data_IF_410803364386
#
_entry.id   IF_410803364386
#
_cell.length_a   1.000
_cell.length_b   1.000
_cell.length_c   1.000
_cell.angle_alpha   90.00
_cell.angle_beta   90.00
_cell.angle_gamma   90.00
#
_symmetry.space_group_name_H-M   'P 1'
#
loop_
_entity.id
_entity.type
_entity.pdbx_description
1 polymer ?
#
# COMPACT_ATOMS: atom_id res chain seq x y z
N UNK A 1 -4.94 -6.86 21.86
CA UNK A 1 -4.98 -8.72 21.59
C UNK A 1 -3.66 -8.78 20.80
N UNK A 2 -2.57 -9.76 20.71
CA UNK A 2 -1.62 -10.03 19.52
C UNK A 2 -2.41 -10.71 18.76
N UNK A 3 -2.69 -9.95 16.75
CA UNK A 3 -3.13 -10.89 16.20
C UNK A 3 -2.34 -12.26 15.61
N UNK A 4 -3.53 -13.16 15.18
CA UNK A 4 -3.03 -14.26 15.47
C UNK A 4 -2.58 -14.65 13.87
N UNK A 5 -0.89 -14.72 13.84
CA UNK A 5 -0.06 -15.41 13.20
C UNK A 5 1.35 -16.42 13.72
N UNK A 6 1.56 -17.27 12.70
CA UNK A 6 2.79 -17.85 12.90
C UNK A 6 4.44 -17.34 12.13
N UNK A 7 5.19 -17.08 12.70
CA UNK A 7 6.77 -17.31 12.09
C UNK A 7 7.34 -17.96 11.48
N UNK A 8 7.07 -18.27 10.16
CA UNK A 8 7.61 -19.74 9.58
C UNK A 8 8.71 -19.57 8.52
N UNK A 9 9.26 -20.64 8.32
CA UNK A 9 10.57 -20.68 7.77
C UNK A 9 10.56 -19.84 6.10
N UNK A 10 9.38 -19.69 6.12
CA UNK A 10 9.19 -19.20 4.58
C UNK A 10 9.63 -17.35 4.60
N UNK A 11 8.54 -17.19 5.65
CA UNK A 11 8.60 -15.64 6.80
C UNK A 11 10.21 -15.72 6.73
N UNK A 12 10.76 -16.06 7.24
CA UNK A 12 12.08 -16.24 7.85
C UNK A 12 13.13 -16.02 6.61
N UNK A 13 12.80 -16.49 5.82
CA UNK A 13 13.39 -16.43 4.37
C UNK A 13 13.30 -15.13 3.45
N UNK A 14 12.05 -14.64 3.05
CA UNK A 14 11.88 -13.31 3.25
C UNK A 14 12.15 -12.46 3.73
N UNK A 15 12.49 -12.20 5.29
CA UNK A 15 13.19 -11.11 5.66
C UNK A 15 14.46 -11.20 5.15
N UNK A 16 15.41 -12.23 5.22
CA UNK A 16 16.85 -11.95 5.09
C UNK A 16 16.70 -11.79 3.53
N UNK A 17 16.77 -12.32 2.57
CA UNK A 17 16.16 -11.90 0.98
C UNK A 17 15.85 -10.64 0.68
N UNK A 18 14.74 -10.07 1.42
CA UNK A 18 14.61 -8.50 1.41
C UNK A 18 15.07 -7.45 2.07
N UNK A 19 16.60 -7.76 3.24
CA UNK A 19 17.18 -7.00 4.02
C UNK A 19 18.42 -6.85 2.75
N UNK A 20 18.45 -8.31 2.48
CA UNK A 20 19.89 -8.39 1.48
C UNK A 20 19.57 -7.61 0.22
N UNK A 21 18.33 -7.20 -0.94
CA UNK A 21 18.12 -6.39 -1.50
C UNK A 21 18.21 -5.00 -1.10
N UNK A 22 17.38 -4.63 0.07
CA UNK A 22 17.46 -3.14 0.84
C UNK A 22 18.90 -2.80 0.79
N UNK A 23 19.92 -3.77 1.29
CA UNK A 23 21.28 -3.32 1.46
C UNK A 23 21.99 -3.11 -0.03
N UNK A 24 21.41 -3.30 -0.95
CA UNK A 24 21.79 -3.13 -2.45
C UNK A 24 21.38 -1.73 -3.25
N UNK A 25 20.45 -1.82 -2.71
CA UNK A 25 19.44 -0.82 -3.59
C UNK A 25 19.91 0.61 -2.91
N UNK A 26 20.28 0.44 -1.19
CA UNK A 26 20.62 1.51 -0.85
C UNK A 26 22.26 2.62 -1.39
N UNK A 27 23.13 2.03 -2.05
CA UNK A 27 24.23 1.61 -2.14
C UNK A 27 24.26 2.80 -4.04
N UNK A 28 22.87 2.46 -4.46
CA UNK A 28 22.49 2.67 -5.67
C UNK A 28 21.64 4.44 -5.62
N UNK A 29 20.64 4.05 -5.41
CA UNK A 29 19.50 5.00 -5.32
C UNK A 29 19.80 6.13 -4.21
N UNK A 30 20.93 6.80 -4.20
CA UNK A 30 20.98 8.09 -3.77
C UNK A 30 21.17 9.60 -4.69
N UNK A 31 20.98 8.48 -5.90
CA UNK A 31 21.07 9.81 -6.75
C UNK A 31 19.60 10.54 -8.05
N UNK A 32 18.48 9.72 -7.48
CA UNK A 32 17.67 9.90 -8.48
C UNK A 32 16.11 10.14 -8.23
N UNK A 33 16.13 11.81 -8.26
CA UNK A 33 14.72 12.34 -7.86
C UNK A 33 13.63 11.89 -9.32
N UNK A 34 14.03 11.49 -10.36
CA UNK A 34 12.96 11.44 -11.20
C UNK A 34 12.24 10.35 -11.41
N UNK A 35 13.22 9.52 -10.71
CA UNK A 35 12.56 7.96 -10.25
C UNK A 35 11.25 7.89 -8.96
N UNK A 36 11.67 8.78 -8.06
CA UNK A 36 11.08 9.13 -7.03
C UNK A 36 9.42 9.76 -7.52
N UNK A 37 9.52 10.57 -8.27
CA UNK A 37 8.03 10.47 -8.83
C UNK A 37 7.00 10.20 -9.40
N UNK A 38 8.14 9.30 -10.27
CA UNK A 38 7.33 8.17 -11.44
C UNK A 38 6.82 7.26 -10.35
N UNK A 39 7.51 6.53 -9.70
CA UNK A 39 7.05 5.65 -8.79
C UNK A 39 6.68 6.22 -7.62
N UNK A 40 6.10 7.15 -7.11
CA UNK A 40 4.76 7.72 -6.66
C UNK A 40 3.70 7.76 -7.56
N UNK A 41 3.71 7.87 -8.81
CA UNK A 41 2.36 7.71 -9.90
C UNK A 41 2.03 6.29 -9.99
N UNK A 42 3.06 5.58 -10.22
CA UNK A 42 2.52 4.01 -10.34
C UNK A 42 2.37 3.57 -8.92
N UNK A 43 2.39 3.95 -7.59
CA UNK A 43 2.06 3.32 -6.26
C UNK A 43 0.78 3.81 -6.70
N UNK A 44 0.26 5.23 -6.67
CA UNK A 44 -0.98 6.05 -6.76
C UNK A 44 -2.01 5.57 -7.72
N UNK A 45 -1.22 4.77 -8.93
CA UNK A 45 -1.96 4.45 -9.83
C UNK A 45 -2.33 3.26 -9.69
N UNK A 46 -1.92 1.98 -9.35
CA UNK A 46 -2.16 0.63 -9.13
C UNK A 46 -2.78 0.63 -7.82
N UNK A 47 -2.98 1.49 -6.62
CA UNK A 47 -3.50 1.32 -5.69
C UNK A 47 -5.19 1.46 -5.46
N UNK A 48 -4.95 3.07 -6.72
CA UNK A 48 -6.23 2.91 -7.03
C UNK A 48 -7.20 2.13 -8.37
N UNK A 49 -6.48 1.88 -9.23
CA UNK A 49 -6.71 0.83 -10.46
C UNK A 49 -7.07 -0.39 -9.37
N UNK A 50 -6.91 -0.72 -8.25
CA UNK A 50 -7.53 -2.21 -7.23
C UNK A 50 -9.29 -1.74 -7.02
N UNK A 51 -9.00 -0.87 -6.87
CA UNK A 51 -10.44 -0.05 -6.49
C UNK A 51 -11.29 0.81 -7.71
N UNK A 52 -10.93 -0.07 -9.28
CA UNK A 52 -11.49 0.12 -10.40
C UNK A 52 -11.64 1.61 -10.75
N UNK A 53 -10.54 2.20 -10.23
CA UNK A 53 -10.32 3.71 -10.93
C UNK A 53 -9.67 3.62 -12.10
N UNK A 54 -10.55 4.04 -13.18
CA UNK A 54 -10.06 3.78 -14.51
C UNK A 54 -8.80 5.07 -15.11
N UNK A 55 -8.20 5.74 -14.63
CA UNK A 55 -7.55 6.68 -14.87
C UNK A 55 -6.48 6.09 -15.28
N UNK A 56 -5.32 6.31 -16.28
CA UNK A 56 -4.17 5.47 -16.88
C UNK A 56 -3.02 6.51 -16.19
N UNK A 57 -2.10 5.69 -16.22
CA UNK A 57 -0.71 6.28 -16.01
C UNK A 57 -0.52 8.12 -16.01
N UNK A 58 -0.89 8.42 -17.34
CA UNK A 58 -0.35 9.48 -18.31
C UNK A 58 -1.56 10.90 -17.74
N UNK A 59 -3.16 10.64 -17.58
CA UNK A 59 -4.27 11.22 -17.33
C UNK A 59 -3.73 11.67 -15.75
N UNK A 60 -3.49 10.67 -14.58
CA UNK A 60 -2.74 10.69 -13.22
C UNK A 60 -1.57 11.24 -13.25
N UNK A 61 -0.50 11.52 -14.41
CA UNK A 61 0.66 12.45 -14.07
C UNK A 61 0.07 13.71 -14.71
N UNK A 62 -0.93 13.71 -15.08
CA UNK A 62 -1.11 15.05 -15.94
C UNK A 62 -2.46 16.10 -14.43
N UNK A 63 -2.75 14.88 -14.09
CA UNK A 63 -3.86 15.52 -12.80
C UNK A 63 -2.79 16.21 -11.63
N UNK A 64 -1.63 15.21 -11.29
CA UNK A 64 -0.73 15.69 -10.85
C UNK A 64 0.45 17.30 -10.78
N UNK A 65 0.13 17.38 -12.29
CA UNK A 65 0.78 18.27 -12.87
C UNK A 65 0.25 19.58 -12.58
N UNK A 66 -1.32 19.63 -12.62
CA UNK A 66 -2.04 20.76 -12.82
C UNK A 66 -2.62 20.86 -13.66
N UNK A 67 -2.73 19.94 -14.65
CA UNK A 67 -3.07 20.10 -16.13
C UNK A 67 -4.93 19.60 -15.93
N UNK A 68 -5.57 20.10 -16.91
CA UNK A 68 -7.15 19.47 -16.76
C UNK A 68 -6.56 18.39 -17.60
N UNK A 69 -7.90 17.13 -17.13
CA UNK A 69 -8.19 16.04 -17.55
C UNK A 69 -9.45 15.58 -17.87
N UNK A 70 -9.36 14.94 -19.18
CA UNK A 70 -11.49 14.29 -19.21
C UNK A 70 -11.13 13.31 -18.40
N UNK A 71 -12.27 12.91 -17.31
CA UNK A 71 -12.59 11.75 -16.89
C UNK A 71 -13.98 12.47 -15.40
N UNK A 72 -14.05 11.00 -14.94
CA UNK A 72 -15.18 10.96 -13.97
C UNK A 72 -14.23 11.75 -12.87
N UNK A 73 -15.11 13.19 -12.05
CA UNK A 73 -14.67 13.97 -11.10
C UNK A 73 -14.55 13.46 -9.98
N UNK A 74 -15.03 12.06 -9.74
CA UNK A 74 -14.54 11.34 -8.41
C UNK A 74 -13.76 10.86 -8.54
N UNK A 75 -13.17 10.06 -9.60
CA UNK A 75 -12.03 8.92 -9.87
C UNK A 75 -10.64 10.45 -10.04
N UNK A 76 -11.34 11.34 -10.52
CA UNK A 76 -10.06 12.94 -10.27
C UNK A 76 -9.51 13.57 -9.03
N UNK A 77 -10.56 13.16 -8.17
CA UNK A 77 -11.05 13.80 -6.58
C UNK A 77 -9.93 12.76 -6.24
N UNK A 78 -9.83 10.99 -6.72
CA UNK A 78 -9.15 10.65 -5.91
C UNK A 78 -7.98 10.08 -6.00
N UNK A 79 -7.70 10.42 -7.00
CA UNK A 79 -6.00 10.70 -7.78
C UNK A 79 -5.45 11.96 -6.82
N UNK A 80 -6.23 13.39 -6.60
CA UNK A 80 -5.78 14.33 -5.75
C UNK A 80 -5.27 13.79 -4.34
N UNK A 81 -6.61 13.63 -3.69
CA UNK A 81 -6.72 12.75 -2.46
C UNK A 81 -5.80 11.57 -2.43
N UNK A 82 -5.28 10.78 -3.34
CA UNK A 82 -4.51 9.55 -2.52
C UNK A 82 -2.34 10.25 -3.28
N UNK A 83 -2.42 10.99 -3.67
CA UNK A 83 -1.18 12.17 -3.82
C UNK A 83 -0.82 13.06 -2.49
N UNK A 84 -2.04 13.69 -2.17
CA UNK A 84 -1.92 14.02 -0.94
C UNK A 84 -1.47 13.44 0.40
N UNK A 85 -2.21 11.84 0.32
CA UNK A 85 -2.07 11.45 1.40
C UNK A 85 -0.62 10.33 1.45
N UNK A 86 -0.18 10.77 0.44
CA UNK A 86 1.10 9.57 0.08
C UNK A 86 2.33 10.61 0.21
N UNK A 87 2.03 11.47 -0.13
CA UNK A 87 3.28 13.01 0.21
C UNK A 87 3.23 13.16 2.01
N UNK A 88 2.47 12.25 2.45
CA UNK A 88 2.61 12.60 3.75
C UNK A 88 3.18 11.36 4.63
N UNK A 89 3.41 10.09 4.07
CA UNK A 89 3.62 8.66 4.43
C UNK A 89 5.27 9.05 5.32
N UNK A 90 6.22 9.52 5.23
CA UNK A 90 7.49 10.24 6.40
C UNK A 90 7.04 11.04 7.31
N UNK A 91 5.92 11.35 7.69
CA UNK A 91 5.43 12.47 8.23
C UNK A 91 4.31 11.76 9.47
N UNK A 92 3.62 10.60 9.44
CA UNK A 92 2.70 9.97 9.61
C UNK A 92 3.74 9.00 11.49
N UNK A 93 2.71 8.93 12.11
CA UNK A 93 3.21 7.78 12.99
C UNK A 93 2.57 6.56 12.96
N UNK A 94 3.32 5.41 12.58
CA UNK A 94 3.02 4.23 12.44
C UNK A 94 1.92 3.34 13.05
N UNK A 95 1.77 4.32 14.11
CA UNK A 95 1.40 3.45 15.18
C UNK A 95 0.47 4.55 16.02
N UNK A 96 0.11 5.37 15.45
CA UNK A 96 -0.65 6.71 16.04
C UNK A 96 -1.92 6.70 15.29
N UNK A 97 -3.06 6.19 16.30
CA UNK A 97 -4.65 5.93 15.92
C UNK A 97 -4.96 7.52 15.28
N UNK A 98 -4.85 8.50 15.75
CA UNK A 98 -4.90 9.70 15.07
C UNK A 98 -4.22 10.15 13.82
N UNK A 99 -3.24 9.69 13.51
CA UNK A 99 -2.36 9.92 11.99
C UNK A 99 -3.04 8.86 11.00
N UNK A 100 -3.52 7.59 11.63
CA UNK A 100 -4.18 6.67 10.60
C UNK A 100 -5.51 7.49 10.30
N UNK A 101 -6.77 7.94 11.32
CA UNK A 101 -7.77 8.83 10.79
C UNK A 101 -7.49 10.21 9.91
N UNK A 102 -6.35 10.71 10.41
CA UNK A 102 -5.86 11.62 9.39
C UNK A 102 -5.48 11.04 7.81
N UNK A 103 -4.80 10.01 7.76
CA UNK A 103 -4.72 9.51 6.48
C UNK A 103 -5.84 9.08 6.05
N UNK A 104 -6.63 8.56 6.57
CA UNK A 104 -8.06 8.13 5.74
C UNK A 104 -8.91 9.56 5.51
N UNK A 105 -8.74 10.53 6.49
CA UNK A 105 -9.16 11.84 5.49
C UNK A 105 -8.74 12.14 4.69
N UNK A 106 -7.77 12.32 4.43
CA UNK A 106 -6.65 12.49 3.07
C UNK A 106 -7.58 11.96 1.77
N UNK A 107 -7.39 10.64 1.85
CA UNK A 107 -7.77 9.42 1.20
C UNK A 107 -9.05 9.79 0.77
N UNK A 108 -9.84 10.52 1.06
CA UNK A 108 -11.71 10.45 1.28
C UNK A 108 -12.26 11.33 1.23
N UNK A 109 -11.36 12.55 1.30
CA UNK A 109 -11.82 14.05 1.76
C UNK A 109 -12.88 14.40 0.12
N UNK A 110 -14.10 14.33 0.28
CA UNK A 110 -14.74 15.06 -0.25
C UNK A 110 -15.47 13.75 -1.32
N UNK A 111 -15.17 12.54 -0.40
CA UNK A 111 -15.58 11.35 -1.34
C UNK A 111 -16.91 10.76 -0.88
N UNK A 112 -16.46 10.47 0.45
CA UNK A 112 -17.06 9.52 1.39
C UNK A 112 -17.63 10.98 3.02
N UNK A 113 -18.73 10.27 3.05
CA UNK A 113 -19.60 11.71 4.11
C UNK A 113 -18.47 11.51 5.41
N UNK A 114 -18.29 9.86 6.23
CA UNK A 114 -17.56 9.76 7.55
C UNK A 114 -15.87 9.55 6.94
N UNK A 115 -15.50 11.01 6.56
CA UNK A 115 -13.97 10.89 6.23
C UNK A 115 -13.07 10.92 7.41
N UNK A 116 -12.51 10.40 7.74
CA UNK A 116 -11.55 10.27 9.12
C UNK A 116 -12.05 9.79 10.56
N UNK A 117 -13.49 9.26 9.74
CA UNK A 117 -13.63 8.54 11.13
C UNK A 117 -14.11 6.84 11.45
N UNK A 118 -14.38 6.86 11.97
CA UNK A 118 -15.01 4.69 11.72
C UNK A 118 -16.18 4.97 11.59
N UNK A 119 -16.38 3.82 11.04
CA UNK A 119 -17.80 3.47 10.42
C UNK A 119 -18.90 3.33 11.90
N UNK A 120 -20.22 3.63 11.80
CA UNK A 120 -21.03 3.50 13.27
C UNK A 120 -22.52 2.41 12.58
N UNK A 121 -22.28 1.80 10.74
CA UNK A 121 -22.69 1.25 10.09
C UNK A 121 -22.39 -0.31 10.11
N UNK A 122 -22.79 -1.48 9.93
CA UNK A 122 -22.58 -2.71 9.46
C UNK A 122 -21.96 -2.48 8.16
N UNK A 123 -20.60 -3.32 7.47
CA UNK A 123 -20.34 -3.45 6.18
C UNK A 123 -19.95 -4.50 5.88
N UNK A 124 -20.96 -5.13 4.95
CA UNK A 124 -20.18 -6.18 4.04
C UNK A 124 -19.09 -6.07 2.72
N UNK A 125 -18.55 -7.03 2.47
CA UNK A 125 -17.56 -7.43 1.53
C UNK A 125 -18.08 -8.08 0.41
N UNK A 126 -18.61 -7.63 -0.86
CA UNK A 126 -19.10 -8.39 -1.90
C UNK A 126 -18.36 -8.73 -2.80
N UNK A 127 -18.35 -9.82 -3.36
CA UNK A 127 -17.51 -10.28 -5.27
C UNK A 127 -18.17 -9.79 -5.93
N UNK A 128 -17.43 -9.64 -7.10
CA UNK A 128 -18.19 -9.29 -8.74
C UNK A 128 -19.66 -10.10 -9.03
N UNK A 129 -19.90 -11.65 -8.15
CA UNK A 129 -21.14 -11.76 -8.47
C UNK A 129 -22.45 -11.43 -7.22
N UNK A 130 -21.68 -10.43 -6.65
CA UNK A 130 -22.46 -10.21 -5.67
C UNK A 130 -22.61 -11.03 -3.90
N UNK A 131 -22.05 -12.04 -3.97
CA UNK A 131 -22.35 -12.71 -2.68
C UNK A 131 -20.96 -12.17 -1.75
N UNK A 132 -21.75 -12.01 -0.35
CA UNK A 132 -21.34 -11.72 0.77
C UNK A 132 -19.86 -12.24 0.82
N UNK A 133 -18.55 -12.34 0.90
CA UNK A 133 -17.41 -12.88 1.41
C UNK A 133 -16.78 -12.74 2.65
N UNK A 134 -16.83 -11.48 3.17
CA UNK A 134 -16.82 -11.23 4.28
C UNK A 134 -17.47 -10.25 4.87
N UNK A 135 -17.52 -10.15 6.26
CA UNK A 135 -18.35 -9.11 7.28
C UNK A 135 -17.34 -8.51 8.09
N UNK A 136 -17.55 -7.30 7.52
CA UNK A 136 -16.71 -6.71 8.96
C UNK A 136 -17.07 -6.51 10.13
N UNK A 137 -16.01 -6.22 10.98
CA UNK A 137 -16.20 -6.25 12.09
C UNK A 137 -17.43 -5.41 12.84
N UNK A 138 -18.26 -5.66 13.47
CA UNK A 138 -19.33 -4.96 14.17
C UNK A 138 -19.40 -3.44 14.82
N UNK A 139 -20.01 -2.53 14.42
CA UNK A 139 -19.26 -1.00 14.63
C UNK A 139 -19.14 -0.63 15.99
N UNK A 140 -19.87 -1.28 16.97
CA UNK A 140 -19.41 -0.94 18.83
C UNK A 140 -18.12 -1.18 19.01
N UNK A 141 -17.17 -2.58 18.42
CA UNK A 141 -16.37 -2.80 18.60
C UNK A 141 -14.93 -2.31 17.94
N UNK A 142 -15.19 -1.51 16.57
CA UNK A 142 -14.32 -1.32 15.66
C UNK A 142 -12.85 -0.84 16.82
N UNK A 143 -13.83 0.80 17.24
CA UNK A 143 -12.68 1.49 18.11
C UNK A 143 -11.57 0.78 19.49
N UNK A 144 -12.21 -0.29 20.11
CA UNK A 144 -11.24 -1.17 20.75
C UNK A 144 -10.35 -2.13 19.61
N UNK A 145 -10.56 -2.55 18.67
CA UNK A 145 -10.29 -3.36 18.09
C UNK A 145 -9.05 -2.85 17.45
N UNK A 146 -9.19 -1.50 16.66
CA UNK A 146 -8.27 -0.68 16.44
C UNK A 146 -7.25 -0.08 17.40
N UNK A 147 -7.53 0.11 18.57
CA UNK A 147 -6.77 0.85 19.64
C UNK A 147 -6.00 -0.36 20.36
N UNK A 148 -6.35 -2.02 19.85
CA UNK A 148 -5.85 -2.81 20.48
C UNK A 148 -4.39 -3.53 19.32
N UNK A 149 -4.84 -3.16 17.96
CA UNK A 149 -3.95 -3.48 16.69
C UNK A 149 -2.68 -2.22 16.88
N UNK A 150 -2.85 -0.88 17.28
CA UNK A 150 -2.34 0.12 17.78
C UNK A 150 -1.40 -0.05 18.63
N UNK A 151 -1.56 -0.77 20.01
CA UNK A 151 -0.99 -1.20 21.20
C UNK A 151 0.02 -2.18 20.68
N UNK A 152 -0.72 -3.03 20.42
CA UNK A 152 0.26 -3.95 19.61
C UNK A 152 1.21 -3.43 19.09
N UNK A 153 1.19 -2.90 17.80
CA UNK A 153 2.04 -2.68 16.49
C UNK A 153 2.93 -1.71 17.62
N UNK A 154 2.92 -0.92 18.55
CA UNK A 154 3.56 0.05 19.33
C UNK A 154 4.35 -0.75 20.35
N UNK A 155 3.66 -2.00 21.10
CA UNK A 155 4.96 -2.63 21.94
C UNK A 155 5.43 -4.30 21.98
N UNK A 156 5.38 -4.57 20.76
CA UNK A 156 5.84 -5.82 20.65
C UNK A 156 6.68 -6.00 19.53
N UNK A 157 7.64 -6.66 19.46
CA UNK A 157 8.84 -6.96 19.30
C UNK A 157 8.68 -7.61 17.36
N UNK A 158 8.03 -7.73 17.11
CA UNK A 158 7.55 -8.11 15.66
C UNK A 158 8.30 -7.68 14.35
N UNK A 159 9.44 -7.51 13.75
CA UNK A 159 9.96 -6.77 12.42
C UNK A 159 8.83 -6.38 11.96
N UNK A 160 9.34 -4.92 11.83
CA UNK A 160 8.41 -4.11 10.74
C UNK A 160 7.88 -4.66 9.59
N UNK A 161 8.61 -5.12 9.00
CA UNK A 161 8.29 -5.90 7.47
C UNK A 161 7.27 -6.56 7.98
N UNK A 162 7.14 -7.66 9.04
CA UNK A 162 5.74 -8.98 9.35
C UNK A 162 4.97 -7.03 9.96
N UNK A 163 5.46 -6.34 10.71
CA UNK A 163 4.07 -5.90 11.67
C UNK A 163 2.88 -5.08 10.23
N UNK A 164 4.06 -4.96 8.86
CA UNK A 164 3.77 -3.55 7.89
C UNK A 164 2.45 -4.90 7.48
N UNK A 165 2.59 -5.92 7.19
CA UNK A 165 1.54 -7.53 6.64
C UNK A 165 0.35 -7.51 7.30
N UNK A 166 0.56 -7.28 8.36
CA UNK A 166 -0.38 -7.54 9.89
C UNK A 166 -0.72 -6.54 9.86
N UNK A 167 -1.01 -5.79 10.01
CA UNK A 167 -1.78 -4.00 9.65
C UNK A 167 -2.39 -4.31 8.39
N UNK A 168 -2.15 -4.24 7.43
CA UNK A 168 -2.60 -4.53 6.06
C UNK A 168 -3.88 -5.25 6.01
N UNK A 169 -3.48 -6.86 6.64
CA UNK A 169 -4.71 -7.62 6.72
C UNK A 169 -5.66 -7.42 7.99
N UNK A 170 -5.16 -6.99 9.22
CA UNK A 170 -6.10 -6.46 10.52
C UNK A 170 -6.97 -5.38 9.68
N UNK A 171 -6.80 -4.68 9.05
CA UNK A 171 -7.57 -3.30 8.32
C UNK A 171 -8.48 -3.78 7.32
N UNK A 172 -8.11 -4.68 7.05
CA UNK A 172 -9.25 -5.19 5.92
C UNK A 172 -10.49 -6.49 6.39
N UNK A 173 -9.79 -6.98 7.43
CA UNK A 173 -10.97 -7.54 8.40
C UNK A 173 -11.73 -7.08 9.11
N UNK A 174 -11.23 -6.04 10.30
CA UNK A 174 -11.81 -5.15 10.55
C UNK A 174 -13.12 -3.87 9.90
N UNK A 175 -12.26 -3.88 8.42
CA UNK A 175 -13.25 -2.73 7.81
C UNK A 175 -13.30 -1.70 8.82
N UNK A 176 -12.74 -0.91 9.34
CA UNK A 176 -12.87 -0.40 9.50
C UNK A 176 -13.48 1.53 9.34
N UNK A 177 -14.05 1.29 8.52
CA UNK A 177 -14.14 2.94 7.39
C UNK A 177 -15.80 1.99 6.70
N UNK A 178 -16.53 3.22 6.28
CA UNK A 178 -17.63 3.24 5.12
C UNK A 178 -16.61 2.86 4.02
N UNK A 179 -16.01 3.24 3.94
CA UNK A 179 -15.08 3.33 2.04
C UNK A 179 -13.78 3.48 2.57
N UNK A 180 -12.76 2.81 1.45
CA UNK A 180 -11.48 3.40 1.50
C UNK A 180 -10.46 2.18 2.40
N UNK A 181 -11.21 1.13 2.68
CA UNK A 181 -10.29 0.53 3.71
C UNK A 181 -9.02 -0.68 2.86
N UNK A 182 -9.36 -0.91 1.55
CA UNK A 182 -8.17 -1.44 0.82
C UNK A 182 -7.54 0.26 0.80
N UNK A 183 -7.54 1.01 0.23
CA UNK A 183 -6.49 1.99 0.01
C UNK A 183 -5.97 2.49 1.23
N UNK A 184 -6.41 2.48 2.30
CA UNK A 184 -6.12 2.55 3.69
C UNK A 184 -5.40 1.41 4.40
N UNK A 185 -5.23 0.14 4.07
CA UNK A 185 -4.47 -1.34 4.12
C UNK A 185 -3.14 -1.07 3.41
N UNK A 186 -3.23 -1.12 2.11
CA UNK A 186 -1.75 -0.64 1.18
C UNK A 186 -1.30 0.91 1.57
N UNK A 187 -1.90 1.81 1.59
CA UNK A 187 -0.76 3.27 2.61
C UNK A 187 -0.36 2.92 3.65
N UNK A 188 -1.42 1.99 4.65
CA UNK A 188 -0.85 1.95 5.96
C UNK A 188 0.58 1.29 6.27
N UNK A 189 0.52 0.26 5.06
CA UNK A 189 1.59 -0.64 5.42
C UNK A 189 2.97 -0.42 4.64
N UNK A 190 2.43 0.61 3.68
CA UNK A 190 3.82 1.77 3.45
C UNK A 190 3.97 2.89 4.19
N UNK A 191 3.26 3.13 5.09
CA UNK A 191 3.42 4.38 6.49
C UNK A 191 4.51 3.06 7.56
N UNK A 192 4.23 2.24 7.57
CA UNK A 192 5.02 1.54 8.50
C UNK A 192 6.24 1.02 7.95
N UNK A 193 6.47 0.57 6.88
CA UNK A 193 7.58 0.47 5.95
C UNK A 193 8.54 1.66 5.85
N UNK A 194 8.46 2.51 5.68
CA UNK A 194 8.80 3.84 5.17
C UNK A 194 9.21 4.33 6.48
N UNK A 195 8.39 4.17 7.72
CA UNK A 195 9.13 4.59 9.14
C UNK A 195 10.26 4.04 9.29
N UNK A 196 10.15 2.01 8.75
CA UNK A 196 11.18 1.31 9.34
C UNK A 196 12.64 2.00 8.40
N UNK A 197 12.88 1.90 6.82
CA UNK A 197 13.09 2.30 5.77
C UNK A 197 12.50 3.27 5.15
N UNK A 198 13.16 4.40 5.18
CA UNK A 198 12.54 5.66 4.25
C UNK A 198 12.84 5.22 2.51
N UNK A 199 13.71 4.07 2.01
CA UNK A 199 13.48 3.86 0.56
C UNK A 199 11.99 3.46 0.29
N UNK A 200 11.06 2.63 1.25
CA UNK A 200 9.95 2.12 0.82
C UNK A 200 8.77 2.96 0.83
N UNK A 201 9.01 4.58 1.32
CA UNK A 201 8.28 5.74 0.71
C UNK A 201 8.68 5.66 -1.06
N UNK A 202 8.97 4.94 -1.89
CA UNK A 202 9.25 5.67 -3.09
C UNK A 202 9.01 4.38 -4.20
N UNK A 203 9.25 3.00 -3.12
CA UNK A 203 9.03 1.99 -3.68
C UNK A 203 7.51 1.24 -4.31
N UNK A 204 6.68 1.23 -5.49
CA UNK A 204 5.29 1.01 -5.25
C UNK A 204 5.28 -0.59 -5.33
N UNK A 205 5.13 -0.90 -3.77
CA UNK A 205 4.66 -2.03 -3.75
C UNK A 205 3.06 -2.72 -4.36
N UNK A 206 2.30 -1.71 -4.36
CA UNK A 206 0.95 -1.76 -4.98
C UNK A 206 1.10 -1.98 -6.42
N UNK A 207 2.22 -1.72 -7.48
CA UNK A 207 2.43 -2.53 -8.29
C UNK A 207 2.26 -3.95 -9.01
N UNK A 208 2.90 -4.63 -8.24
CA UNK A 208 2.88 -6.24 -8.15
C UNK A 208 1.48 -6.77 -7.45
N UNK A 209 0.89 -5.73 -6.33
CA UNK A 209 -0.67 -6.37 -5.61
C UNK A 209 -1.20 -5.99 -7.04
N UNK A 210 -1.52 -5.03 -7.67
CA UNK A 210 -2.34 -5.06 -8.85
C UNK A 210 -1.85 -6.23 -10.16
N UNK A 211 -0.49 -6.32 -10.40
CA UNK A 211 -0.38 -7.08 -11.19
C UNK A 211 -1.25 -8.69 -11.02
N UNK A 212 -0.97 -9.12 -9.31
CA UNK A 212 -1.24 -10.29 -8.71
C UNK A 212 -2.63 -10.18 -8.37
N UNK A 213 -3.50 -9.23 -8.17
CA UNK A 213 -4.99 -9.14 -7.61
C UNK A 213 -5.89 -10.13 -7.16
N UNK A 214 -5.91 -10.72 -8.39
CA UNK A 214 -6.45 -12.30 -8.18
C UNK A 214 -5.88 -13.06 -7.18
N UNK A 215 -4.67 -13.54 -6.84
CA UNK A 215 -4.28 -14.24 -5.96
C UNK A 215 -4.21 -13.30 -4.43
N UNK A 216 -3.97 -11.89 -4.65
CA UNK A 216 -3.81 -10.76 -3.57
C UNK A 216 -5.57 -11.50 -2.74
N UNK A 217 -7.13 -11.10 -3.32
CA UNK A 217 -7.97 -11.41 -2.92
C UNK A 217 -8.03 -12.90 -2.52
N UNK A 218 -7.85 -13.65 -3.36
CA UNK A 218 -7.80 -15.54 -2.79
C UNK A 218 -6.86 -15.49 -1.73
N UNK A 219 -5.33 -14.75 -1.54
CA UNK A 219 -5.10 -15.15 -0.07
C UNK A 219 -5.49 -14.42 1.01
N UNK A 220 -5.90 -13.43 1.15
CA UNK A 220 -6.88 -12.86 2.01
C UNK A 220 -8.82 -13.88 2.18
N UNK A 221 -8.77 -13.82 1.35
CA UNK A 221 -9.85 -15.10 1.14
C UNK A 221 -9.47 -16.02 2.59
N UNK A 222 -8.65 -16.64 2.40
CA UNK A 222 -8.04 -17.59 2.22
C UNK A 222 -7.50 -17.60 4.15
N UNK A 223 -7.08 -16.36 4.55
CA UNK A 223 -6.31 -15.83 5.81
C UNK A 223 -7.25 -16.06 6.68
N UNK A 224 -8.67 -15.12 5.94
CA UNK A 224 -9.66 -15.11 6.83
C UNK A 224 -10.72 -16.71 7.35
N UNK A 225 -10.61 -17.53 6.21
CA UNK A 225 -11.09 -18.95 6.63
C UNK A 225 -10.17 -19.22 7.85
N UNK A 226 -9.19 -18.99 7.95
CA UNK A 226 -8.37 -19.52 8.80
C UNK A 226 -8.32 -18.76 10.08
N UNK A 227 -8.63 -17.43 10.24
CA UNK A 227 -8.52 -16.53 11.00
C UNK A 227 -7.02 -16.49 11.83
N UNK A 228 -6.49 -16.33 10.52
CA UNK A 228 -5.07 -16.17 10.98
C UNK A 228 -3.88 -15.61 9.64
N UNK A 229 -3.20 -14.81 9.95
CA UNK A 229 -2.66 -13.77 8.71
C UNK A 229 -1.65 -14.34 8.53
N UNK A 230 -1.30 -15.35 8.22
CA UNK A 230 0.19 -16.15 8.19
C UNK A 230 0.20 -16.11 7.01
N UNK A 231 -0.64 -16.91 5.94
CA UNK A 231 -0.49 -16.76 4.25
C UNK A 231 -0.58 -15.26 3.66
N UNK A 232 -1.20 -14.64 4.14
CA UNK A 232 -1.67 -13.15 3.48
C UNK A 232 0.53 -12.99 4.23
N UNK A 233 0.98 -12.90 5.17
CA UNK A 233 1.98 -12.47 5.34
C UNK A 233 3.29 -12.97 4.27
N UNK A 234 3.30 -14.03 4.19
CA UNK A 234 3.74 -14.82 3.21
C UNK A 234 3.71 -14.49 1.56
N UNK A 235 2.94 -13.98 1.61
CA UNK A 235 2.13 -13.12 0.09
C UNK A 235 2.80 -12.26 -0.12
N UNK A 236 2.81 -11.28 1.09
CA UNK A 236 3.33 -9.53 1.29
C UNK A 236 4.22 -9.62 1.33
N UNK A 237 5.09 -10.33 1.83
CA UNK A 237 6.42 -10.18 1.89
C UNK A 237 7.02 -10.95 0.71
N UNK A 238 6.41 -11.66 0.01
CA UNK A 238 6.94 -12.37 -1.77
C UNK A 238 6.93 -11.25 -2.70
N UNK A 239 5.60 -10.43 -2.53
CA UNK A 239 5.37 -8.93 -3.26
C UNK A 239 6.28 -8.18 -2.82
N UNK A 240 6.69 -8.01 -1.89
CA UNK A 240 7.62 -6.78 -1.24
C UNK A 240 9.27 -7.25 -2.20
N UNK A 241 9.16 -8.53 -2.14
CA UNK A 241 10.72 -8.90 -2.40
C UNK A 241 10.91 -8.65 -3.90
N UNK A 242 9.75 -9.18 -4.58
CA UNK A 242 9.75 -8.46 -5.79
C UNK A 242 9.93 -7.44 -6.53
N UNK A 243 9.29 -6.65 -5.99
CA UNK A 243 9.09 -5.56 -6.20
C UNK A 243 10.71 -5.12 -5.86
N UNK A 244 11.38 -4.86 -5.02
CA UNK A 244 12.79 -4.65 -4.59
C UNK A 244 13.63 -5.36 -5.37
N UNK A 245 13.62 -6.34 -5.95
CA UNK A 245 14.52 -7.55 -7.21
C UNK A 245 13.99 -6.86 -8.54
N UNK A 246 12.61 -6.29 -8.65
CA UNK A 246 12.32 -5.26 -10.18
C UNK A 246 13.55 -4.10 -10.15
N UNK A 247 13.79 -3.43 -9.23
CA UNK A 247 14.21 -2.30 -8.87
C UNK A 247 16.46 -2.84 -8.86
N UNK A 248 16.56 -3.93 -9.39
CA UNK A 248 17.88 -4.30 -9.32
C UNK A 248 18.29 -4.30 -10.85
N UNK A 249 17.19 -4.26 -12.09
CA UNK A 249 17.52 -4.31 -13.32
C UNK A 249 17.18 -2.97 -14.22
N UNK A 250 18.10 -2.22 -14.15
CA UNK A 250 17.77 -0.84 -15.12
C UNK A 250 16.71 -1.28 -16.19
N UNK A 251 15.89 -0.91 -16.80
CA UNK A 251 15.49 -0.91 -17.85
C UNK A 251 16.45 -0.55 -19.00
N UNK A 252 16.90 -2.01 -19.55
CA UNK A 252 17.06 -1.39 -21.27
C UNK A 252 16.79 -1.05 -21.87
N UNK A 253 15.65 -0.08 -22.18
CA UNK A 253 15.61 1.16 -23.03
C UNK A 253 16.71 2.11 -22.33
N UNK A 254 16.39 2.52 -21.05
CA UNK A 254 16.99 3.58 -20.17
C UNK A 254 18.81 3.22 -20.11
N UNK A 255 19.22 2.35 -20.87
CA UNK A 255 21.02 2.28 -20.99
C UNK A 255 20.75 2.10 -22.78
N UNK A 256 19.57 2.12 -23.64
CA UNK A 256 20.14 2.74 -24.93
C UNK A 256 19.84 4.07 -25.36
N UNK A 257 18.99 4.97 -24.66
CA UNK A 257 18.61 6.00 -24.16
C UNK A 257 19.89 6.95 -23.56
N UNK A 258 20.91 6.41 -23.00
CA UNK A 258 21.67 6.79 -22.06
C UNK A 258 22.90 6.96 -23.17
N UNK A 259 23.09 5.39 -24.27
CA UNK A 259 24.18 5.53 -25.38
C UNK A 259 23.47 6.54 -26.22
N UNK A 260 22.66 6.81 -26.59
CA UNK A 260 21.88 7.56 -27.59
C UNK A 260 22.36 8.98 -27.31
N UNK A 261 22.40 9.43 -26.36
CA UNK A 261 22.62 10.55 -25.86
C UNK A 261 24.40 11.24 -25.75
N UNK A 262 24.95 9.88 -25.23
CA UNK A 262 26.32 9.97 -25.21
C UNK A 262 27.16 10.43 -26.97
N UNK A 263 26.30 9.64 -27.66
CA UNK A 263 26.47 9.81 -29.16
C UNK A 263 26.56 11.20 -29.67
N UNK A 264 25.30 11.71 -29.26
CA UNK A 264 24.83 13.25 -29.68
C UNK A 264 25.94 14.26 -29.25
N UNK A 265 26.47 14.23 -28.17
CA UNK A 265 27.52 14.66 -27.26
C UNK A 265 29.16 14.61 -28.50
N UNK A 266 29.22 13.57 -28.85
CA UNK A 266 30.45 13.51 -29.57
C UNK A 266 30.50 14.08 -31.28
N UNK A 267 29.63 14.46 -31.98
CA UNK A 267 29.80 15.21 -32.70
C UNK A 267 29.41 16.71 -32.42
#
# INVERSE_FOLDING_TARGET
>A
MKPPFTITSTILNYLIEISKALGNLEIETKKNLHLRKENRIKSIQSSLAIENNSLSIEQITAIIDGKRVLGDPKEIKEVKNAYDAYEKILNLDPYSEKDFLLAHKLLTTEIVGQSGEYRNSDVGIFDEQGNMVHLGARPQFIGDLMRELFEWGRKDDTPALVKSCVFHYEIEMIHPFEDGNGRMGRLWQNVILANWNPLFSWIPIETIIYENQQQYYKVLAQADRNNNSTVFIEFMLGVILETLLAYKEPDDKTKELSKAEQEVFKK
#
